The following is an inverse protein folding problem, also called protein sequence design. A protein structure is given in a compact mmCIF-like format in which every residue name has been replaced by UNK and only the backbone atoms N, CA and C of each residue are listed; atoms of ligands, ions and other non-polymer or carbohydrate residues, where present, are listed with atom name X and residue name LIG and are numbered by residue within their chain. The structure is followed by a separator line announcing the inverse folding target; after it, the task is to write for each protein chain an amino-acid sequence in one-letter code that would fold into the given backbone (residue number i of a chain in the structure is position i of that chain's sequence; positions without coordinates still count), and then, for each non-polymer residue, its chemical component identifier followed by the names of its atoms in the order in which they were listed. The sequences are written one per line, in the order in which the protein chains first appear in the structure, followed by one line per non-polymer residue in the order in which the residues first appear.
data_IF_675633081286
#
_entry.id   IF_675633081286
#
_cell.length_a   1.000
_cell.length_b   1.000
_cell.length_c   1.000
_cell.angle_alpha   90.00
_cell.angle_beta   90.00
_cell.angle_gamma   90.00
#
_symmetry.space_group_name_H-M   'P 1'
#
loop_
_entity.id
_entity.type
_entity.pdbx_description
1 polymer ?
#
# COMPACT_ATOMS: atom_id res chain seq x y z
N UNK A 1 7.60 19.44 -8.07
CA UNK A 1 8.80 18.71 -7.56
C UNK A 1 9.62 19.82 -8.01
N UNK A 2 10.64 20.29 -6.69
CA UNK A 2 11.34 21.70 -6.23
C UNK A 2 12.96 21.17 -7.00
N UNK A 3 14.09 21.86 -7.39
CA UNK A 3 15.28 21.43 -8.15
C UNK A 3 16.00 23.10 -6.99
N UNK A 4 15.99 22.91 -5.78
CA UNK A 4 16.69 23.60 -5.21
C UNK A 4 17.76 23.46 -4.71
N UNK A 5 18.93 24.73 -5.69
CA UNK A 5 19.90 25.09 -6.18
C UNK A 5 20.87 26.02 -5.57
N UNK A 6 22.24 25.96 -5.67
CA UNK A 6 22.74 27.28 -5.30
C UNK A 6 23.93 27.49 -5.79
N UNK A 7 23.62 28.63 -6.89
CA UNK A 7 24.74 29.36 -7.44
C UNK A 7 25.39 30.17 -7.61
N UNK A 8 27.03 30.22 -7.64
CA UNK A 8 27.92 31.53 -8.06
C UNK A 8 27.34 32.58 -8.80
N UNK A 9 27.20 33.52 -8.80
CA UNK A 9 26.85 34.61 -9.91
C UNK A 9 28.38 35.07 -10.40
N UNK A 10 29.33 34.47 -10.19
CA UNK A 10 30.45 35.10 -10.56
C UNK A 10 31.32 33.85 -11.66
N UNK A 11 30.97 32.36 -11.13
CA UNK A 11 30.88 31.52 -11.51
C UNK A 11 29.96 30.57 -12.38
N UNK A 12 28.75 30.75 -12.11
CA UNK A 12 27.60 30.05 -12.34
C UNK A 12 26.97 31.18 -13.84
N UNK A 13 27.80 31.06 -15.03
CA UNK A 13 27.08 32.25 -16.46
C UNK A 13 26.16 31.33 -16.88
N UNK A 14 25.45 32.13 -17.84
CA UNK A 14 24.65 31.27 -18.37
C UNK A 14 23.66 29.82 -18.14
N UNK A 15 22.98 30.13 -16.76
CA UNK A 15 22.42 29.17 -16.34
C UNK A 15 21.23 28.25 -16.82
N UNK A 16 20.80 27.46 -16.86
CA UNK A 16 20.02 26.73 -17.62
C UNK A 16 19.74 25.54 -16.64
N UNK A 17 18.20 25.55 -16.47
CA UNK A 17 17.72 24.62 -15.88
C UNK A 17 16.69 23.33 -16.62
N UNK A 18 17.22 22.41 -16.68
CA UNK A 18 16.52 21.16 -17.11
C UNK A 18 16.05 20.14 -16.19
N UNK A 19 14.52 19.78 -16.39
CA UNK A 19 14.03 18.63 -16.27
C UNK A 19 13.83 17.78 -17.28
N UNK A 20 13.86 16.50 -16.87
CA UNK A 20 14.02 15.08 -17.51
C UNK A 20 13.12 14.18 -17.04
N UNK A 21 12.19 13.36 -17.91
CA UNK A 21 10.98 12.42 -17.57
C UNK A 21 11.90 10.92 -18.38
N UNK A 22 11.81 9.90 -16.86
CA UNK A 22 12.84 9.07 -17.28
C UNK A 22 14.10 8.70 -18.18
N UNK A 23 13.92 8.26 -18.88
CA UNK A 23 15.18 8.01 -19.75
C UNK A 23 15.00 8.97 -21.04
N UNK A 24 14.11 9.68 -20.92
CA UNK A 24 13.65 10.57 -22.61
C UNK A 24 14.69 11.35 -22.59
N UNK A 25 15.18 11.54 -23.92
CA UNK A 25 16.53 11.80 -24.38
C UNK A 25 15.98 13.46 -24.45
N UNK A 26 15.24 14.39 -24.56
CA UNK A 26 14.70 16.01 -24.80
C UNK A 26 14.32 15.91 -23.31
N UNK A 27 14.42 16.80 -22.74
CA UNK A 27 14.16 17.86 -21.31
C UNK A 27 12.38 17.91 -21.82
N UNK A 28 11.56 17.80 -20.28
CA UNK A 28 10.06 17.79 -20.35
C UNK A 28 10.11 19.22 -20.16
N UNK A 29 10.88 20.00 -19.39
CA UNK A 29 11.08 21.77 -18.94
C UNK A 29 12.31 22.08 -18.83
N UNK A 30 12.30 23.32 -19.64
CA UNK A 30 13.81 24.09 -19.81
C UNK A 30 13.58 25.54 -19.04
N UNK A 31 14.44 25.87 -18.42
CA UNK A 31 14.28 27.32 -18.08
C UNK A 31 15.64 28.11 -18.41
N UNK A 32 15.84 29.14 -18.95
CA UNK A 32 17.42 30.46 -19.12
C UNK A 32 16.77 31.05 -18.25
N UNK A 33 17.27 31.61 -16.75
CA UNK A 33 16.92 32.65 -16.42
C UNK A 33 17.48 34.35 -16.82
N UNK A 34 18.64 33.93 -17.63
CA UNK A 34 19.10 35.64 -18.29
C UNK A 34 18.18 35.50 -19.16
N UNK A 35 17.47 35.16 -20.12
CA UNK A 35 17.11 35.22 -20.99
C UNK A 35 15.33 35.91 -20.80
N UNK A 36 14.63 36.93 -21.28
CA UNK A 36 13.18 37.32 -21.33
C UNK A 36 12.71 36.29 -21.87
N UNK A 37 11.19 35.77 -21.31
CA UNK A 37 10.45 34.54 -21.37
C UNK A 37 10.53 33.89 -21.92
N UNK A 38 12.29 32.74 -21.92
CA UNK A 38 12.86 31.56 -22.27
C UNK A 38 12.28 29.96 -21.59
N UNK A 39 10.78 29.79 -21.55
CA UNK A 39 10.47 28.48 -20.90
C UNK A 39 10.59 27.59 -22.25
N UNK A 40 10.51 26.95 -22.09
CA UNK A 40 10.31 25.61 -22.92
C UNK A 40 9.31 24.65 -22.05
N UNK A 41 8.55 23.93 -22.48
CA UNK A 41 7.46 23.07 -22.11
C UNK A 41 7.07 22.16 -22.84
N UNK A 42 7.94 20.72 -22.33
CA UNK A 42 7.40 19.73 -23.51
C UNK A 42 5.83 19.56 -23.66
N UNK A 43 5.58 18.49 -24.77
CA UNK A 43 4.47 18.47 -25.17
C UNK A 43 3.62 17.28 -24.26
N UNK A 44 4.62 16.53 -23.80
CA UNK A 44 3.59 15.61 -22.77
C UNK A 44 2.99 16.02 -21.81
N UNK A 45 4.03 16.85 -21.08
CA UNK A 45 3.52 17.50 -19.95
C UNK A 45 2.63 18.68 -20.25
N UNK A 46 2.65 19.26 -21.17
CA UNK A 46 2.13 20.62 -21.53
C UNK A 46 0.30 20.91 -21.17
N UNK A 47 -0.19 19.63 -21.13
CA UNK A 47 -1.37 20.20 -20.28
C UNK A 47 -1.82 20.06 -18.85
N UNK A 48 -0.74 19.15 -18.35
CA UNK A 48 -0.93 19.75 -16.74
C UNK A 48 0.23 20.51 -16.40
N UNK A 49 1.01 21.39 -16.98
CA UNK A 49 1.82 22.14 -16.62
C UNK A 49 1.20 23.40 -16.20
N UNK A 50 1.46 24.25 -15.02
CA UNK A 50 1.37 24.98 -14.30
C UNK A 50 2.35 26.33 -14.70
N UNK A 51 2.15 27.34 -15.97
CA UNK A 51 2.50 28.19 -16.54
C UNK A 51 2.87 29.69 -15.70
N UNK A 52 1.74 29.88 -14.34
CA UNK A 52 2.10 30.76 -13.29
C UNK A 52 2.46 30.28 -12.44
N UNK A 53 2.98 29.06 -12.17
CA UNK A 53 3.95 28.72 -10.72
C UNK A 53 5.17 29.12 -10.58
N UNK A 54 5.43 29.95 -9.81
CA UNK A 54 6.91 30.63 -9.24
C UNK A 54 7.51 30.07 -7.67
N UNK A 55 8.67 29.98 -7.43
CA UNK A 55 9.23 30.60 -5.84
C UNK A 55 9.97 31.47 -5.98
N UNK A 56 9.47 32.35 -4.65
CA UNK A 56 10.09 33.15 -4.53
C UNK A 56 9.92 34.37 -5.38
N UNK A 57 10.88 35.07 -5.05
CA UNK A 57 11.44 36.51 -6.41
C UNK A 57 12.24 36.43 -6.72
N UNK A 58 13.31 35.60 -6.69
CA UNK A 58 14.54 35.74 -7.21
C UNK A 58 14.90 35.28 -8.64
N UNK A 59 15.46 36.42 -9.56
CA UNK A 59 15.25 36.21 -10.85
C UNK A 59 15.71 34.89 -11.15
N UNK A 60 16.92 34.61 -10.83
CA UNK A 60 17.78 32.74 -11.12
C UNK A 60 17.09 31.67 -10.29
N UNK A 61 16.28 31.81 -9.40
CA UNK A 61 15.47 30.36 -8.77
C UNK A 61 14.14 30.29 -8.66
N UNK A 62 13.22 31.98 -9.35
CA UNK A 62 11.80 31.91 -9.43
C UNK A 62 11.47 30.56 -9.96
N UNK A 63 12.22 29.84 -11.57
CA UNK A 63 11.44 28.88 -12.08
C UNK A 63 12.09 27.61 -11.85
N UNK A 64 12.61 27.16 -10.95
CA UNK A 64 13.36 26.18 -10.94
C UNK A 64 12.59 25.03 -10.24
N UNK A 65 11.48 25.12 -10.06
CA UNK A 65 10.15 24.11 -9.66
C UNK A 65 9.67 23.43 -10.94
N UNK A 66 8.59 22.40 -11.17
CA UNK A 66 7.54 22.46 -11.79
C UNK A 66 6.29 21.96 -11.41
N UNK A 67 5.39 22.38 -11.03
CA UNK A 67 3.78 22.14 -10.53
C UNK A 67 3.12 21.34 -11.75
N UNK A 68 2.79 20.33 -11.62
CA UNK A 68 1.71 19.30 -12.36
C UNK A 68 0.62 19.41 -11.62
N UNK A 69 -0.52 19.91 -12.13
CA UNK A 69 -1.60 20.14 -12.21
C UNK A 69 -2.98 19.03 -12.51
N UNK A 70 -3.72 18.18 -11.76
CA UNK A 70 -4.45 17.25 -12.77
C UNK A 70 -5.62 18.40 -13.96
N UNK A 71 -5.89 17.82 -14.81
CA UNK A 71 -6.65 18.40 -16.07
C UNK A 71 -8.43 18.67 -15.35
N UNK A 72 -8.67 19.59 -15.80
CA UNK A 72 -10.06 19.62 -15.61
C UNK A 72 -11.08 18.78 -15.16
N UNK A 73 -10.81 17.91 -16.49
CA UNK A 73 -11.50 16.48 -17.08
C UNK A 73 -10.99 15.48 -16.07
N UNK A 74 -12.45 14.23 -15.73
CA UNK A 74 -12.41 13.20 -14.66
C UNK A 74 -11.69 12.08 -14.79
N UNK A 75 -10.27 12.43 -15.62
CA UNK A 75 -9.55 11.11 -15.67
C UNK A 75 -8.46 11.02 -15.07
N UNK A 76 -8.65 11.28 -13.38
CA UNK A 76 -7.33 11.69 -12.32
C UNK A 76 -6.39 10.82 -12.20
N UNK A 77 -6.81 9.16 -12.59
CA UNK A 77 -5.82 7.74 -12.94
C UNK A 77 -5.08 7.96 -14.14
N UNK A 78 -5.86 8.74 -15.61
CA UNK A 78 -4.63 8.42 -16.24
C UNK A 78 -3.41 9.42 -16.44
N UNK A 79 -4.04 10.56 -16.03
CA UNK A 79 -2.97 11.52 -15.30
C UNK A 79 -1.90 11.46 -14.30
N UNK A 80 -2.47 10.45 -13.47
CA UNK A 80 -1.41 10.06 -12.62
C UNK A 80 -0.49 8.63 -13.17
N UNK A 81 -1.20 7.98 -13.75
CA UNK A 81 -0.04 6.97 -15.06
C UNK A 81 0.88 7.57 -16.15
N UNK A 82 0.32 8.50 -16.35
CA UNK A 82 1.23 9.00 -17.30
C UNK A 82 2.32 9.70 -16.88
N UNK A 83 2.35 10.21 -15.86
CA UNK A 83 3.09 11.12 -14.48
C UNK A 83 4.36 10.88 -13.62
N UNK A 84 3.54 9.14 -13.38
CA UNK A 84 4.56 8.40 -12.80
C UNK A 84 5.73 7.84 -12.95
N UNK A 85 7.09 8.19 -12.62
CA UNK A 85 8.30 7.71 -13.06
C UNK A 85 9.08 8.55 -12.15
N UNK A 86 10.65 8.52 -12.62
CA UNK A 86 11.75 9.04 -12.84
C UNK A 86 11.80 10.90 -13.51
N UNK A 87 12.43 11.54 -12.28
CA UNK A 87 12.24 13.06 -13.12
C UNK A 87 13.73 13.16 -11.96
N UNK A 88 14.74 13.81 -13.33
CA UNK A 88 15.67 14.29 -13.11
C UNK A 88 15.80 15.53 -13.30
N UNK A 89 15.96 16.46 -12.30
CA UNK A 89 16.61 18.14 -12.83
C UNK A 89 18.11 18.11 -12.71
N UNK A 90 18.54 18.68 -14.27
CA UNK A 90 19.82 19.24 -14.23
C UNK A 90 19.85 20.60 -14.22
N UNK A 91 21.33 21.03 -13.37
CA UNK A 91 21.58 22.31 -13.63
C UNK A 91 22.82 22.81 -13.95
N UNK A 92 23.13 22.94 -15.40
CA UNK A 92 24.43 23.80 -15.87
C UNK A 92 24.47 25.34 -16.36
N UNK A 93 25.50 25.08 -15.59
CA UNK A 93 26.26 26.87 -16.07
C UNK A 93 27.36 26.23 -17.54
N UNK A 94 27.84 27.23 -18.09
CA UNK A 94 29.12 27.12 -18.92
C UNK A 94 30.22 26.18 -18.69
N UNK A 95 30.32 26.00 -17.01
CA UNK A 95 32.09 25.96 -16.26
C UNK A 95 31.34 24.40 -15.59
N UNK A 96 30.09 24.40 -15.21
CA UNK A 96 29.61 23.03 -14.05
C UNK A 96 28.60 22.73 -14.44
N UNK A 97 28.23 21.36 -14.48
CA UNK A 97 27.00 20.68 -14.34
C UNK A 97 26.53 19.90 -12.94
N UNK A 98 25.53 19.93 -12.21
CA UNK A 98 24.86 19.05 -11.35
C UNK A 98 24.07 18.31 -12.02
N UNK A 99 23.11 17.40 -11.17
CA UNK A 99 22.66 16.81 -11.01
C UNK A 99 21.30 15.96 -9.63
N UNK A 100 20.08 15.93 -9.84
CA UNK A 100 19.51 14.97 -9.07
C UNK A 100 18.02 14.68 -9.52
N UNK A 101 18.05 13.12 -9.28
CA UNK A 101 16.89 12.51 -9.36
C UNK A 101 16.10 12.30 -8.71
N UNK A 102 14.53 12.23 -8.52
CA UNK A 102 13.63 12.06 -7.80
C UNK A 102 12.42 11.23 -8.50
N UNK A 103 12.01 10.23 -7.65
CA UNK A 103 10.70 9.58 -7.90
C UNK A 103 9.55 10.11 -8.16
N UNK A 104 8.80 10.45 -8.74
CA UNK A 104 7.18 10.39 -8.63
C UNK A 104 6.36 9.52 -8.95
N UNK A 105 5.36 9.42 -7.60
CA UNK A 105 4.34 7.99 -7.75
C UNK A 105 2.88 8.63 -7.44
N UNK A 106 1.61 8.21 -8.70
CA UNK A 106 0.69 8.57 -7.99
C UNK A 106 0.00 7.29 -7.86
N UNK A 107 -0.45 6.99 -6.95
CA UNK A 107 -1.42 5.83 -6.30
C UNK A 107 -2.88 6.18 -6.30
N UNK A 108 -3.74 5.10 -6.18
CA UNK A 108 -4.89 5.05 -5.29
C UNK A 108 -4.61 4.18 -4.27
N UNK A 109 -5.68 4.57 -3.32
CA UNK A 109 -6.11 3.84 -2.11
C UNK A 109 -6.73 3.13 -2.46
N UNK A 110 -6.92 1.39 -1.23
CA UNK A 110 -7.60 0.89 -1.86
C UNK A 110 -9.08 1.54 -1.14
N UNK A 111 -10.40 1.30 -2.13
CA UNK A 111 -11.97 1.88 -2.03
C UNK A 111 -12.20 0.95 -0.97
N UNK A 112 -11.55 -0.21 -0.49
CA UNK A 112 -12.28 -1.11 0.35
C UNK A 112 -11.03 -2.55 0.87
N UNK A 113 -10.95 -2.46 2.07
CA UNK A 113 -9.57 -3.32 2.41
C UNK A 113 -10.37 -4.00 3.69
N UNK A 114 -10.53 -5.30 3.51
CA UNK A 114 -11.13 -6.38 4.08
C UNK A 114 -10.05 -7.52 5.32
N UNK A 115 -10.38 -7.62 6.03
CA UNK A 115 -9.90 -8.88 6.24
C UNK A 115 -11.09 -9.87 7.59
N UNK A 116 -10.92 -11.03 7.19
CA UNK A 116 -11.68 -11.60 6.95
C UNK A 116 -11.51 -13.25 7.74
N UNK A 117 -12.50 -13.95 8.76
CA UNK A 117 -12.44 -15.02 9.24
C UNK A 117 -13.47 -15.80 8.59
N UNK A 118 -13.63 -17.32 8.34
CA UNK A 118 -14.37 -18.19 8.02
C UNK A 118 -14.32 -19.54 8.85
N UNK A 119 -14.87 -19.96 9.55
CA UNK A 119 -15.45 -21.33 9.76
C UNK A 119 -16.01 -22.10 9.17
N UNK A 120 -15.97 -23.59 8.78
CA UNK A 120 -16.90 -24.44 8.38
C UNK A 120 -18.16 -24.23 8.77
N UNK A 121 -18.83 -23.54 8.03
CA UNK A 121 -20.13 -22.83 8.27
C UNK A 121 -20.66 -21.28 8.42
N UNK A 122 -19.61 -20.24 7.98
CA UNK A 122 -19.93 -19.00 7.77
C UNK A 122 -18.77 -18.31 8.83
N UNK A 123 -18.96 -16.65 7.87
CA UNK A 123 -18.54 -15.61 8.99
C UNK A 123 -18.36 -15.59 9.90
N UNK A 124 -16.89 -16.00 10.69
CA UNK A 124 -16.97 -15.46 12.70
C UNK A 124 -16.86 -13.83 12.83
N UNK A 125 -17.26 -13.26 12.14
CA UNK A 125 -16.82 -11.37 12.34
C UNK A 125 -17.92 -10.75 13.29
N UNK A 126 -18.27 -11.23 14.30
CA UNK A 126 -19.39 -10.24 14.99
C UNK A 126 -18.23 -10.73 16.60
N UNK A 127 -18.47 -9.59 17.26
CA UNK A 127 -18.72 -9.28 18.88
C UNK A 127 -20.31 -9.70 18.37
N UNK A 128 -20.33 -10.50 19.38
CA UNK A 128 -22.04 -10.89 19.40
C UNK A 128 -22.26 -9.57 21.15
N UNK A 129 -22.64 -8.66 20.98
CA UNK A 129 -23.15 -7.87 22.19
C UNK A 129 -25.23 -8.17 21.78
N UNK A 130 -25.65 -9.06 22.60
CA UNK A 130 -27.01 -9.68 22.49
C UNK A 130 -27.81 -8.88 21.81
N UNK A 131 -28.71 -9.99 21.24
CA UNK A 131 -30.12 -10.23 21.46
C UNK A 131 -30.87 -11.35 20.34
N UNK A 132 -31.40 -12.15 21.29
CA UNK A 132 -32.29 -13.17 20.81
C UNK A 132 -33.06 -12.76 19.64
N UNK A 133 -32.93 -13.03 18.15
CA UNK A 133 -34.20 -13.30 17.27
C UNK A 133 -33.95 -14.74 17.04
N UNK A 134 -35.17 -15.51 16.86
CA UNK A 134 -35.73 -16.54 16.26
C UNK A 134 -35.06 -16.61 14.64
N UNK A 135 -34.68 -18.01 13.96
CA UNK A 135 -34.90 -18.29 12.86
C UNK A 135 -35.12 -19.49 12.94
N UNK A 136 -36.84 -20.08 12.64
CA UNK A 136 -36.78 -21.31 12.69
C UNK A 136 -36.31 -21.41 11.35
N UNK A 137 -35.51 -22.43 11.50
CA UNK A 137 -35.43 -23.87 10.27
C UNK A 137 -36.50 -25.27 10.88
N UNK A 138 -37.24 -25.02 9.91
CA UNK A 138 -38.52 -26.10 9.90
C UNK A 138 -37.28 -27.63 9.07
N UNK A 139 -37.79 -28.67 11.01
CA UNK A 139 -37.46 -29.72 9.98
C UNK A 139 -37.98 -30.54 9.26
N UNK A 140 -37.55 -31.17 8.29
CA UNK A 140 -37.50 -32.32 7.68
C UNK A 140 -36.89 -33.67 7.98
N UNK A 141 -37.20 -34.21 8.68
CA UNK A 141 -37.13 -35.53 8.94
C UNK A 141 -37.16 -36.33 7.50
N UNK A 142 -36.10 -37.15 6.81
CA UNK A 142 -36.09 -38.57 6.72
C UNK A 142 -34.76 -39.39 7.19
N UNK A 143 -34.96 -40.10 7.70
CA UNK A 143 -33.82 -41.41 8.06
C UNK A 143 -33.66 -42.33 6.46
N UNK A 144 -32.50 -42.33 5.93
CA UNK A 144 -32.17 -43.99 5.30
C UNK A 144 -30.68 -44.15 6.06
N UNK A 145 -31.27 -45.75 6.61
CA UNK A 145 -30.10 -46.14 7.30
C UNK A 145 -28.37 -46.19 6.77
N UNK A 146 -27.47 -46.39 8.07
CA UNK A 146 -26.06 -47.29 7.75
C UNK A 146 -25.05 -47.58 6.04
N UNK A 147 -24.00 -47.10 6.71
CA UNK A 147 -23.09 -47.68 6.21
C UNK A 147 -21.92 -47.10 6.68
N UNK A 148 -21.34 -48.04 7.78
CA UNK A 148 -19.66 -47.40 8.48
C UNK A 148 -18.78 -47.47 7.42
N UNK A 149 -17.94 -46.71 7.19
CA UNK A 149 -16.93 -46.86 6.16
C UNK A 149 -15.77 -45.33 6.82
N UNK A 150 -14.96 -45.35 7.84
CA UNK A 150 -14.00 -45.16 8.58
C UNK A 150 -12.92 -45.24 7.67
N UNK A 151 -13.16 -43.93 6.23
CA UNK A 151 -11.61 -43.60 5.48
C UNK A 151 -11.11 -42.75 6.10
N UNK A 152 -10.63 -42.83 7.32
CA UNK A 152 -9.99 -41.48 8.03
C UNK A 152 -8.46 -40.82 6.84
N UNK A 153 -8.87 -40.00 6.11
CA UNK A 153 -7.76 -39.33 5.22
C UNK A 153 -8.29 -38.10 4.60
N UNK A 154 -8.78 -37.18 5.12
CA UNK A 154 -7.87 -35.96 5.34
C UNK A 154 -8.71 -34.92 6.59
N UNK A 155 -7.84 -34.77 7.13
CA UNK A 155 -7.28 -34.09 8.65
C UNK A 155 -6.87 -33.16 8.47
N UNK A 156 -6.70 -32.27 7.66
CA UNK A 156 -5.58 -31.19 6.92
C UNK A 156 -6.83 -30.32 6.46
N UNK A 157 -8.47 -30.85 6.48
CA UNK A 157 -9.13 -29.20 5.90
C UNK A 157 -9.97 -28.84 6.80
N UNK A 158 -10.09 -28.49 8.33
CA UNK A 158 -11.26 -28.78 9.27
C UNK A 158 -10.44 -27.37 10.05
N UNK A 159 -9.86 -26.25 9.37
CA UNK A 159 -9.27 -25.23 9.96
C UNK A 159 -10.05 -23.97 9.41
N UNK A 160 -9.87 -22.99 10.00
CA UNK A 160 -10.71 -21.61 9.83
C UNK A 160 -9.85 -20.80 8.93
N UNK A 161 -10.71 -20.66 7.81
CA UNK A 161 -10.22 -19.69 6.38
C UNK A 161 -10.06 -18.51 7.16
N UNK A 162 -8.92 -17.87 6.57
CA UNK A 162 -8.93 -16.30 6.33
C UNK A 162 -8.76 -15.36 4.97
N UNK A 163 -9.63 -14.98 4.62
CA UNK A 163 -9.38 -14.03 3.43
C UNK A 163 -9.19 -12.46 3.93
N UNK A 164 -7.79 -12.16 3.14
CA UNK A 164 -7.89 -10.50 3.09
C UNK A 164 -7.94 -10.55 1.91
N UNK A 165 -8.81 -8.76 1.28
CA UNK A 165 -9.07 -8.31 0.05
C UNK A 165 -8.48 -6.93 0.44
N UNK A 166 -8.49 -6.23 -0.93
CA UNK A 166 -7.93 -4.57 -0.83
C UNK A 166 -8.23 -5.09 -2.74
N UNK A 167 -9.82 -3.53 -2.70
CA UNK A 167 -10.04 -3.15 -4.07
C UNK A 167 -9.98 -1.75 -4.75
N UNK A 168 -9.92 -1.74 -5.97
CA UNK A 168 -9.55 -0.88 -6.62
C UNK A 168 -8.51 0.09 -6.29
N UNK A 169 -7.07 -0.65 -6.36
CA UNK A 169 -6.16 -0.17 -5.85
C UNK A 169 -5.12 -0.02 -7.10
N UNK A 170 -4.53 1.30 -7.40
CA UNK A 170 -3.20 1.61 -8.05
C UNK A 170 -2.01 1.78 -7.37
N UNK A 171 -0.82 1.42 -8.30
CA UNK A 171 -0.53 0.15 -8.91
C UNK A 171 -0.68 -1.01 -8.49
N UNK A 172 -0.64 -2.41 -9.07
CA UNK A 172 -0.91 -3.26 -8.67
C UNK A 172 -0.34 -3.87 -7.16
N UNK A 173 -1.44 -3.68 -5.62
CA UNK A 173 -0.98 -3.96 -4.68
C UNK A 173 -0.71 -5.20 -4.05
N UNK A 174 0.60 -5.00 -3.07
CA UNK A 174 1.40 -6.22 -2.37
C UNK A 174 0.61 -6.89 -1.51
N UNK A 175 -0.36 -7.75 -0.83
CA UNK A 175 -0.64 -8.30 0.31
C UNK A 175 -0.18 -9.29 0.78
N UNK A 176 0.19 -9.09 2.24
CA UNK A 176 1.14 -10.34 2.97
C UNK A 176 0.51 -10.53 4.15
N UNK A 177 0.91 -11.44 5.39
CA UNK A 177 0.11 -12.11 5.91
C UNK A 177 0.79 -12.57 7.21
N UNK A 178 0.61 -12.09 8.71
CA UNK A 178 1.72 -12.48 9.35
C UNK A 178 1.00 -13.01 10.66
N UNK A 179 1.50 -13.78 11.66
CA UNK A 179 1.21 -13.79 12.74
C UNK A 179 1.65 -13.36 13.44
N UNK A 180 1.30 -12.68 14.69
CA UNK A 180 1.66 -12.20 15.45
C UNK A 180 1.52 -12.69 16.96
N UNK A 181 3.00 -13.64 17.72
CA UNK A 181 2.58 -14.13 19.05
C UNK A 181 2.78 -12.92 19.86
N UNK A 182 1.66 -12.45 20.90
CA UNK A 182 2.53 -12.15 21.86
C UNK A 182 2.96 -12.98 22.87
N UNK A 183 4.53 -12.49 23.44
CA UNK A 183 4.80 -13.28 24.33
C UNK A 183 4.49 -12.79 25.54
N UNK A 184 4.37 -13.75 26.48
CA UNK A 184 4.32 -13.69 27.83
C UNK A 184 4.86 -12.55 28.58
N UNK A 185 5.92 -11.94 28.08
CA UNK A 185 6.93 -11.23 29.04
C UNK A 185 6.23 -9.62 28.73
N UNK A 186 4.91 -9.35 28.04
CA UNK A 186 4.43 -8.05 28.35
C UNK A 186 3.62 -7.57 29.73
N UNK A 187 3.60 -8.80 30.49
CA UNK A 187 2.53 -8.59 31.58
C UNK A 187 3.56 -8.99 33.07
N UNK A 188 4.23 -8.67 33.14
CA UNK A 188 5.53 -8.49 34.26
C UNK A 188 7.09 -7.04 34.54
N UNK A 189 6.32 -5.94 34.22
CA UNK A 189 7.08 -4.97 33.92
C UNK A 189 7.30 -4.57 35.77
N UNK A 190 7.77 -4.92 36.61
CA UNK A 190 8.67 -5.16 37.60
C UNK A 190 9.37 -4.11 37.52
N UNK A 191 9.14 -2.60 38.51
CA UNK A 191 10.48 -1.73 38.81
C UNK A 191 11.50 -2.10 39.12
N UNK A 192 12.91 -2.22 37.69
CA UNK A 192 14.43 -1.96 38.32
C UNK A 192 14.81 -1.77 37.05
N UNK A 193 15.28 -0.43 36.82
CA UNK A 193 16.39 0.05 35.96
C UNK A 193 16.45 -0.52 34.91
N UNK A 194 16.84 0.72 33.74
CA UNK A 194 17.13 0.59 32.26
C UNK A 194 18.44 0.31 31.47
N UNK A 195 18.06 -0.94 31.32
CA UNK A 195 19.13 -1.87 30.11
C UNK A 195 18.29 -1.73 28.90
N UNK A 196 19.40 -1.03 27.82
CA UNK A 196 18.40 -1.06 26.62
C UNK A 196 17.82 -2.92 26.21
N UNK A 197 16.59 -2.28 25.73
CA UNK A 197 15.72 -3.74 25.24
C UNK A 197 16.65 -3.65 23.60
N UNK A 198 17.52 -4.66 23.25
CA UNK A 198 17.96 -5.03 21.86
C UNK A 198 16.39 -5.63 21.65
N UNK A 199 15.96 -5.01 20.35
CA UNK A 199 15.36 -5.48 19.69
C UNK A 199 15.32 -6.59 18.78
N UNK A 200 14.99 -7.80 19.31
CA UNK A 200 14.67 -9.16 19.22
C UNK A 200 13.67 -8.81 17.90
N UNK A 201 14.72 -9.33 16.74
CA UNK A 201 13.76 -9.05 15.23
C UNK A 201 13.01 -10.77 15.08
N UNK A 202 11.61 -10.42 15.59
CA UNK A 202 10.79 -11.60 14.76
C UNK A 202 10.97 -12.06 13.78
N UNK A 203 12.01 -13.04 13.54
CA UNK A 203 12.33 -13.84 12.55
C UNK A 203 11.07 -14.89 11.80
N UNK A 204 10.07 -14.56 11.43
CA UNK A 204 8.70 -14.98 11.67
C UNK A 204 8.74 -15.28 9.49
N UNK A 205 9.19 -16.38 9.45
CA UNK A 205 9.26 -16.80 8.11
C UNK A 205 7.71 -17.10 7.73
N UNK A 206 7.42 -16.59 7.07
CA UNK A 206 6.06 -16.38 6.55
C UNK A 206 5.73 -17.52 5.29
N UNK A 207 4.46 -18.18 5.50
CA UNK A 207 3.91 -19.04 4.24
C UNK A 207 4.04 -18.62 2.62
N UNK A 208 5.06 -18.75 1.56
CA UNK A 208 4.10 -18.26 0.87
C UNK A 208 3.03 -18.27 -0.12
N UNK A 209 2.09 -16.89 0.37
CA UNK A 209 0.54 -17.16 0.15
C UNK A 209 0.54 -16.69 -1.28
N UNK A 210 0.16 -17.90 -2.21
CA UNK A 210 -0.50 -17.02 -3.76
C UNK A 210 -1.39 -15.98 -3.63
N UNK A 211 -1.21 -14.68 -3.85
CA UNK A 211 -2.11 -13.84 -3.76
C UNK A 211 -2.83 -13.41 -5.34
N UNK A 212 -4.02 -13.69 -5.13
CA UNK A 212 -4.74 -13.75 -6.94
C UNK A 212 -5.08 -12.23 -6.79
N UNK A 213 -4.45 -11.67 -8.39
CA UNK A 213 -5.37 -10.42 -8.39
C UNK A 213 -5.96 -10.65 -9.77
N UNK A 214 -7.21 -9.72 -10.16
CA UNK A 214 -7.62 -9.26 -10.71
C UNK A 214 -7.80 -7.56 -11.10
N UNK A 215 -7.09 -8.09 -12.79
CA UNK A 215 -7.24 -6.29 -13.02
C UNK A 215 -9.07 -5.93 -13.51
N UNK A 216 -9.55 -4.85 -12.82
CA UNK A 216 -10.54 -4.22 -13.69
C UNK A 216 -10.10 -2.91 -14.46
N UNK A 217 -10.54 -3.46 -15.74
CA UNK A 217 -10.64 -2.41 -16.74
C UNK A 217 -11.67 -1.68 -16.97
N UNK A 218 -11.66 -0.37 -15.82
CA UNK A 218 -12.95 0.47 -16.23
C UNK A 218 -12.39 1.62 -17.39
N UNK A 219 -13.73 1.99 -18.41
CA UNK A 219 -13.19 2.63 -19.32
C UNK A 219 -12.22 3.40 -19.11
N UNK A 220 -11.34 3.70 -18.92
CA UNK A 220 -9.58 4.55 -18.75
C UNK A 220 -8.84 4.35 -17.98
N UNK A 221 -9.02 3.53 -17.11
CA UNK A 221 -7.59 2.99 -15.97
C UNK A 221 -8.00 1.45 -15.48
N UNK A 222 -7.02 0.87 -15.09
CA UNK A 222 -6.41 -0.22 -14.56
C UNK A 222 -6.27 -0.16 -12.81
N UNK A 223 -7.58 -0.85 -12.56
CA UNK A 223 -7.36 -1.02 -11.39
C UNK A 223 -7.69 -2.19 -11.07
N UNK A 224 -6.74 -2.29 -9.61
CA UNK A 224 -6.57 -4.34 -9.14
C UNK A 224 -7.19 -4.17 -7.98
N UNK A 225 -7.88 -5.26 -8.09
CA UNK A 225 -8.60 -6.32 -6.76
C UNK A 225 -7.39 -7.31 -6.44
N UNK A 226 -7.34 -7.39 -5.38
CA UNK A 226 -6.29 -8.18 -4.61
C UNK A 226 -6.62 -9.27 -3.62
N UNK A 227 -6.63 -9.94 -3.49
CA UNK A 227 -6.87 -10.97 -2.20
C UNK A 227 -6.25 -12.25 -2.37
N UNK A 228 -6.25 -12.61 -1.22
CA UNK A 228 -5.77 -14.21 -0.91
C UNK A 228 -6.64 -14.80 0.49
N UNK A 229 -6.78 -16.04 0.18
CA UNK A 229 -7.40 -17.03 0.86
C UNK A 229 -6.53 -18.07 1.61
N UNK A 230 -6.11 -17.85 3.00
CA UNK A 230 -5.37 -19.26 3.26
C UNK A 230 -6.18 -19.69 4.48
N UNK A 231 -5.75 -21.38 5.09
CA UNK A 231 -6.85 -22.05 5.96
C UNK A 231 -5.53 -21.96 7.43
N UNK A 232 -5.83 -21.80 8.23
CA UNK A 232 -5.25 -21.80 9.42
C UNK A 232 -5.39 -23.50 9.69
N UNK A 233 -3.76 -24.06 9.99
CA UNK A 233 -3.78 -24.90 10.96
C UNK A 233 -4.41 -25.54 12.20
N UNK A 234 -5.26 -25.84 12.65
CA UNK A 234 -5.90 -25.84 13.87
C UNK A 234 -4.81 -26.65 15.31
N UNK A 235 -4.34 -27.11 14.91
CA UNK A 235 -3.09 -27.45 15.60
C UNK A 235 -1.74 -26.23 15.84
N UNK A 236 -2.01 -25.16 15.00
CA UNK A 236 -0.84 -24.06 14.91
C UNK A 236 -1.39 -22.79 15.74
N UNK A 237 -2.84 -23.08 16.20
CA UNK A 237 -3.64 -21.83 16.41
C UNK A 237 -2.98 -21.54 18.15
N UNK A 238 -2.80 -20.41 18.21
CA UNK A 238 -2.81 -20.40 19.73
C UNK A 238 -2.85 -19.28 20.11
N UNK A 239 -4.07 -19.42 21.91
CA UNK A 239 -4.76 -18.47 21.83
C UNK A 239 -4.43 -17.34 22.08
N UNK A 240 -4.89 -16.12 21.99
CA UNK A 240 -4.34 -14.86 21.96
C UNK A 240 -3.48 -14.46 20.74
N UNK A 241 -3.28 -15.57 19.48
CA UNK A 241 -2.56 -15.07 18.65
C UNK A 241 -3.07 -13.81 17.75
N UNK A 242 -2.50 -12.75 17.22
CA UNK A 242 -3.02 -11.90 16.56
C UNK A 242 -2.38 -12.24 15.26
N UNK A 243 -3.85 -12.43 14.04
CA UNK A 243 -3.46 -12.04 12.56
C UNK A 243 -3.37 -10.89 11.77
N UNK A 244 -2.53 -10.30 11.33
CA UNK A 244 -2.39 -9.23 10.66
C UNK A 244 -1.99 -9.51 9.35
N UNK A 245 -3.29 -8.78 8.61
CA UNK A 245 -2.85 -8.73 7.16
C UNK A 245 -2.67 -7.12 7.22
N UNK A 246 -1.22 -7.55 5.89
CA UNK A 246 -0.83 -5.81 5.27
C UNK A 246 -0.93 -5.46 3.33
N UNK A 247 -1.62 -4.82 3.77
CA UNK A 247 -1.51 -3.66 2.31
C UNK A 247 -0.35 -3.03 2.05
N UNK A 248 0.29 -3.18 0.59
CA UNK A 248 1.28 -1.94 0.54
C UNK A 248 1.14 -2.20 -0.75
N UNK A 249 1.23 -0.27 -1.06
CA UNK A 249 1.22 0.02 -2.67
C UNK A 249 2.86 0.04 -2.83
N UNK A 250 3.79 -0.78 -3.84
CA UNK A 250 5.09 -0.61 -4.45
C UNK A 250 5.38 0.98 -4.55
N UNK A 251 6.41 0.79 -4.10
CA UNK A 251 7.07 2.74 -4.42
C UNK A 251 6.80 3.48 -3.90
N UNK A 252 5.91 3.28 -2.74
CA UNK A 252 5.06 4.62 -2.32
C UNK A 252 5.42 4.00 -0.38
N UNK A 253 5.40 5.15 0.31
CA UNK A 253 5.22 4.65 1.85
C UNK A 253 3.62 4.31 2.23
N UNK A 254 2.86 4.05 1.37
CA UNK A 254 1.54 4.08 1.80
C UNK A 254 1.79 2.60 2.29
N UNK A 255 0.80 2.27 3.55
CA UNK A 255 0.78 0.90 4.23
C UNK A 255 -0.22 0.68 5.23
N UNK A 256 -1.54 -0.06 4.94
CA UNK A 256 -2.26 -0.92 5.96
C UNK A 256 -2.49 -1.63 6.72
N UNK A 257 -3.14 -2.13 7.65
CA UNK A 257 -2.63 -3.19 8.67
C UNK A 257 -4.16 -3.59 9.00
N UNK A 258 -4.94 -4.47 9.31
CA UNK A 258 -5.91 -5.05 9.59
C UNK A 258 -5.26 -6.17 10.56
N UNK A 259 -6.08 -6.35 11.96
CA UNK A 259 -5.70 -7.46 12.79
C UNK A 259 -6.90 -8.46 13.09
N UNK A 260 -6.82 -9.92 13.34
CA UNK A 260 -7.72 -10.29 13.99
C UNK A 260 -7.34 -11.02 15.09
N UNK A 261 -7.73 -11.20 16.35
CA UNK A 261 -7.33 -11.74 17.20
C UNK A 261 -8.28 -12.99 17.82
N UNK A 262 -7.49 -13.87 17.84
CA UNK A 262 -8.66 -15.06 18.31
C UNK A 262 -9.03 -15.81 19.59
N UNK A 263 -9.63 -15.39 20.03
CA UNK A 263 -10.22 -15.40 22.24
C UNK A 263 -11.04 -17.16 21.72
N UNK A 264 -10.67 -17.96 22.38
CA UNK A 264 -11.38 -19.16 22.61
C UNK A 264 -12.03 -18.66 24.05
N UNK A 265 -13.55 -19.05 23.94
CA UNK A 265 -14.56 -18.65 25.66
C UNK A 265 -13.55 -19.53 26.41
N UNK A 266 -13.16 -18.69 27.26
CA UNK A 266 -12.79 -19.75 28.70
C UNK A 266 -14.44 -20.32 29.03
N UNK A 267 -13.86 -21.38 29.29
CA UNK A 267 -14.92 -22.24 30.06
C UNK A 267 -14.95 -21.83 31.93
N UNK A 268 -15.35 -20.72 32.00
CA UNK A 268 -16.19 -20.61 33.10
C UNK A 268 -16.31 -22.43 33.91
N UNK A 269 -15.70 -23.13 34.14
CA UNK A 269 -15.83 -24.41 35.38
C UNK A 269 -17.58 -23.28 36.45
N UNK A 270 -18.51 -23.54 35.89
CA UNK A 270 -19.58 -23.61 37.12
C UNK A 270 -18.77 -24.53 38.28
N UNK A 271 -18.27 -24.00 38.96
CA UNK A 271 -18.20 -24.49 40.96
C UNK A 271 -19.78 -24.05 41.38
#
# INVERSE_FOLDING_TARGET
MDCDYQYDPDEDIKLVVRWFYNDWPEPIYQWIPESDNNRYIGKSIRKYFDMNFQIGDDSFTKYRAIRLMPPPSPSLLSFGLELSGNYTCVISSIMSQDSRQGQLVFYVPPEKFEFNIFSNGGQLNLPTNDLSTNTNLQNNDNNVDDDDNDNDNDDDNDGPMVRCSAHNVFPKPVLSFSELIASDSMMMVNNHQPSYPQQSQMKQSFPMINVITIMNESDHHQLYTSWFEYRLKIDSIKVGTIYECRLEIPTTNYIRKKRIKLIYPSSKSME
#
